data_IF_858191024621
#
_entry.id   IF_858191024621
#
_cell.length_a   1.000
_cell.length_b   1.000
_cell.length_c   1.000
_cell.angle_alpha   90.00
_cell.angle_beta   90.00
_cell.angle_gamma   90.00
#
_symmetry.space_group_name_H-M   'P 1'
#
loop_
_entity.id
_entity.type
_entity.pdbx_description
1 polymer ?
#
# COMPACT_ATOMS: atom_id res chain seq x y z
N UNK A 1 -13.03 58.39 20.83
CA UNK A 1 -12.88 56.52 21.25
C UNK A 1 -12.90 56.15 20.10
N UNK A 2 -11.57 55.83 19.68
CA UNK A 2 -11.04 54.87 19.02
C UNK A 2 -11.11 53.46 18.98
N UNK A 3 -12.36 52.57 18.61
CA UNK A 3 -12.31 51.02 18.91
C UNK A 3 -11.53 50.14 17.56
N UNK A 4 -10.42 49.76 17.98
CA UNK A 4 -9.44 48.99 17.66
C UNK A 4 -10.18 47.83 17.48
N UNK A 5 -10.27 46.98 15.81
CA UNK A 5 -10.55 45.91 15.63
C UNK A 5 -9.89 44.28 16.18
N UNK A 6 -10.41 43.27 16.87
CA UNK A 6 -9.71 42.42 17.47
C UNK A 6 -9.63 41.36 16.17
N UNK A 7 -8.75 41.57 15.25
CA UNK A 7 -8.34 40.19 14.66
C UNK A 7 -8.03 38.93 14.68
N UNK A 8 -9.07 38.07 15.34
CA UNK A 8 -9.38 36.86 15.42
C UNK A 8 -8.49 35.96 14.07
N UNK A 9 -6.93 35.81 14.88
CA UNK A 9 -6.37 34.75 14.02
C UNK A 9 -6.96 32.78 14.40
N UNK A 10 -7.63 32.96 13.25
CA UNK A 10 -8.34 31.57 13.05
C UNK A 10 -6.65 30.67 12.68
N UNK A 11 -6.33 30.03 14.15
CA UNK A 11 -5.40 28.99 14.11
C UNK A 11 -5.90 27.74 12.92
N UNK A 12 -5.04 28.11 11.65
CA UNK A 12 -5.51 26.45 10.97
C UNK A 12 -5.30 25.45 11.98
N UNK A 13 -6.44 25.02 12.79
CA UNK A 13 -6.12 23.40 13.25
C UNK A 13 -5.64 22.62 12.35
N UNK A 14 -4.90 21.80 12.22
CA UNK A 14 -4.50 20.90 11.55
C UNK A 14 -5.32 19.53 11.41
N UNK A 15 -5.84 19.78 10.39
CA UNK A 15 -6.97 17.81 9.83
C UNK A 15 -6.43 16.98 10.70
N UNK A 16 -6.56 16.09 10.97
CA UNK A 16 -6.88 15.33 12.08
C UNK A 16 -5.66 14.61 10.96
N UNK A 17 -4.71 14.10 11.05
CA UNK A 17 -4.11 12.76 10.27
C UNK A 17 -4.38 12.06 9.76
N UNK A 18 -5.11 11.74 8.51
CA UNK A 18 -5.90 10.53 8.21
C UNK A 18 -5.74 9.71 9.08
N UNK A 19 -6.78 8.57 9.62
CA UNK A 19 -6.69 7.07 9.97
C UNK A 19 -5.60 6.63 9.16
N UNK A 20 -4.01 6.39 9.18
CA UNK A 20 -3.27 5.51 8.35
C UNK A 20 -3.97 3.80 8.24
N UNK A 21 -3.76 3.47 6.74
CA UNK A 21 -3.90 2.05 6.55
C UNK A 21 -3.26 1.36 8.08
N UNK A 22 -3.95 0.40 8.89
CA UNK A 22 -3.39 0.12 9.88
C UNK A 22 -2.07 -0.64 9.52
N UNK A 23 -1.45 -1.23 10.08
CA UNK A 23 0.19 -2.00 9.93
C UNK A 23 0.15 -2.74 11.42
N UNK A 24 1.34 -4.03 11.15
CA UNK A 24 1.06 -4.92 12.21
C UNK A 24 -0.08 -5.76 12.11
N UNK A 25 -0.75 -5.79 10.68
CA UNK A 25 -1.46 -7.42 10.83
C UNK A 25 -0.55 -8.80 11.30
N UNK A 26 -1.41 -9.79 11.62
CA UNK A 26 -0.66 -11.40 12.00
C UNK A 26 -0.39 -11.79 10.14
N UNK A 27 -1.35 -11.77 9.22
CA UNK A 27 -1.15 -12.20 8.49
C UNK A 27 -1.79 -11.41 6.69
N UNK A 28 -1.38 -12.29 5.74
CA UNK A 28 -2.02 -11.36 4.39
C UNK A 28 -3.32 -11.04 4.71
N UNK A 29 -4.13 -11.86 4.66
CA UNK A 29 -5.22 -11.84 4.54
C UNK A 29 -6.10 -10.77 5.61
N UNK A 30 -5.49 -11.08 6.63
CA UNK A 30 -5.55 -9.92 7.73
C UNK A 30 -5.84 -8.17 7.36
N UNK A 31 -4.42 -7.92 6.66
CA UNK A 31 -4.25 -7.02 5.92
C UNK A 31 -5.08 -6.67 5.05
N UNK A 32 -5.23 -7.73 3.97
CA UNK A 32 -6.01 -7.35 2.28
C UNK A 32 -7.10 -7.15 2.95
N UNK A 33 -8.17 -7.60 3.75
CA UNK A 33 -9.37 -7.54 4.26
C UNK A 33 -9.20 -5.75 4.87
N UNK A 34 -8.44 -5.15 5.94
CA UNK A 34 -8.74 -4.19 6.24
C UNK A 34 -8.09 -3.02 5.60
N UNK A 35 -7.47 -3.50 4.54
CA UNK A 35 -7.26 -2.71 3.43
C UNK A 35 -8.34 -2.48 2.44
N UNK A 36 -8.78 -2.88 2.10
CA UNK A 36 -10.36 -3.17 1.06
C UNK A 36 -11.20 -2.55 1.67
N UNK A 37 -11.10 -2.57 3.16
CA UNK A 37 -11.91 -1.28 4.12
C UNK A 37 -11.52 -0.15 4.29
N UNK A 38 -10.62 0.25 4.25
CA UNK A 38 -10.64 0.96 4.22
C UNK A 38 -10.70 2.02 2.51
N UNK A 39 -10.47 1.50 1.51
CA UNK A 39 -10.20 2.07 0.42
C UNK A 39 -11.79 2.16 0.13
N UNK A 40 -12.50 0.76 0.73
CA UNK A 40 -14.08 1.25 0.62
C UNK A 40 -14.45 2.55 1.07
N UNK A 41 -14.05 3.00 2.07
CA UNK A 41 -14.86 3.65 3.37
C UNK A 41 -13.90 5.19 2.32
N UNK A 42 -12.64 5.64 1.94
CA UNK A 42 -12.40 6.49 1.75
C UNK A 42 -11.94 6.80 0.50
N UNK A 43 -12.40 6.31 0.04
CA UNK A 43 -11.91 6.13 -2.06
C UNK A 43 -12.96 7.25 -2.23
N UNK A 44 -12.23 8.37 -3.11
CA UNK A 44 -13.23 9.17 -4.09
C UNK A 44 -13.35 8.88 -5.42
N UNK A 45 -14.48 8.33 -5.60
CA UNK A 45 -14.96 7.55 -6.44
C UNK A 45 -15.22 8.08 -7.66
N UNK A 46 -15.12 7.64 -8.96
CA UNK A 46 -15.08 8.59 -9.83
C UNK A 46 -15.93 8.07 -10.92
N UNK A 47 -16.74 6.62 -10.85
CA UNK A 47 -17.65 5.94 -11.72
C UNK A 47 -18.84 5.48 -10.20
N UNK A 48 -20.06 5.68 -11.38
CA UNK A 48 -20.73 5.15 -10.23
C UNK A 48 -20.90 3.22 -9.40
N UNK A 49 -20.45 2.36 -10.24
CA UNK A 49 -19.75 1.40 -9.93
C UNK A 49 -18.14 1.50 -9.29
N UNK A 50 -18.55 0.98 -7.83
CA UNK A 50 -17.36 1.39 -7.15
C UNK A 50 -16.64 -0.14 -6.66
N UNK A 51 -17.15 -1.31 -7.34
CA UNK A 51 -16.52 -2.12 -7.18
C UNK A 51 -14.83 -2.50 -7.72
N UNK A 52 -14.62 -2.32 -8.84
CA UNK A 52 -13.65 -2.49 -9.43
C UNK A 52 -12.86 -1.29 -9.39
N UNK A 53 -13.27 -0.10 -8.55
CA UNK A 53 -12.78 1.16 -8.12
C UNK A 53 -12.11 0.61 -7.18
N UNK A 54 -12.73 -0.28 -5.89
CA UNK A 54 -11.90 -0.81 -4.99
C UNK A 54 -11.23 -1.77 -4.91
N UNK A 55 -11.59 -2.45 -5.80
CA UNK A 55 -10.83 -3.63 -6.56
C UNK A 55 -9.24 -3.52 -6.72
N UNK A 56 -9.37 -2.72 -7.79
CA UNK A 56 -8.33 -2.26 -8.41
C UNK A 56 -7.26 -1.69 -7.57
N UNK A 57 -7.86 -0.69 -6.58
CA UNK A 57 -7.05 0.05 -5.57
C UNK A 57 -6.56 -0.73 -3.60
N UNK A 58 -6.65 -2.20 -4.32
CA UNK A 58 -6.52 -3.13 -2.75
C UNK A 58 -5.47 -3.79 -3.28
N UNK A 59 -4.55 -4.33 -2.31
CA UNK A 59 -4.26 -5.37 -2.10
C UNK A 59 -3.99 -6.86 -2.44
N UNK A 60 -3.51 -7.51 -3.30
CA UNK A 60 -4.30 -9.20 -3.83
C UNK A 60 -3.08 -9.65 -3.51
N UNK A 61 -3.13 -10.97 -3.46
CA UNK A 61 -2.69 -12.54 -3.26
C UNK A 61 -2.76 -13.47 -4.93
N UNK A 62 -2.10 -13.94 -5.54
CA UNK A 62 -2.23 -14.91 -6.13
C UNK A 62 -1.62 -15.95 -6.17
N UNK A 63 -2.42 -17.02 -5.74
CA UNK A 63 -1.44 -18.50 -5.57
C UNK A 63 -1.38 -19.14 -6.90
N UNK A 64 -0.40 -19.37 -7.11
CA UNK A 64 -0.05 -20.39 -8.13
C UNK A 64 -0.19 -21.95 -8.31
N UNK A 65 -1.01 -22.30 -9.23
CA UNK A 65 -1.51 -23.60 -9.16
C UNK A 65 -0.19 -24.97 -9.17
N UNK A 66 0.87 -24.37 -9.70
CA UNK A 66 2.26 -25.27 -9.46
C UNK A 66 3.17 -24.68 -8.90
N UNK A 67 3.32 -24.79 -6.95
CA UNK A 67 4.37 -23.71 -6.59
C UNK A 67 5.46 -24.38 -6.82
N UNK A 68 6.06 -23.33 -7.10
CA UNK A 68 7.76 -23.59 -7.01
C UNK A 68 8.58 -22.91 -5.67
N UNK A 69 7.74 -22.73 -4.59
CA UNK A 69 8.20 -22.87 -3.35
C UNK A 69 9.17 -20.78 -2.71
N UNK A 70 8.56 -20.47 -3.78
CA UNK A 70 8.97 -18.98 -3.96
C UNK A 70 7.89 -17.72 -4.46
N UNK A 71 8.46 -16.59 -3.47
CA UNK A 71 7.13 -15.51 -3.67
C UNK A 71 7.92 -14.31 -4.39
N UNK A 72 6.96 -13.24 -4.07
CA UNK A 72 7.43 -11.93 -5.02
C UNK A 72 6.37 -11.00 -3.94
N UNK A 73 7.16 -10.51 -3.43
CA UNK A 73 6.24 -9.13 -2.98
C UNK A 73 6.25 -8.13 -4.23
N UNK A 74 5.25 -7.79 -4.77
CA UNK A 74 5.21 -6.24 -5.84
C UNK A 74 4.64 -4.88 -5.00
N UNK A 75 5.57 -4.14 -5.17
CA UNK A 75 5.49 -2.84 -4.36
C UNK A 75 5.29 -1.78 -5.54
N UNK A 76 3.79 -0.64 -5.52
CA UNK A 76 3.90 -0.02 -6.39
C UNK A 76 4.30 1.72 -6.67
N UNK A 77 4.04 2.37 -7.31
CA UNK A 77 5.16 3.46 -7.93
C UNK A 77 4.09 4.71 -6.64
N UNK A 78 4.41 5.57 -6.66
CA UNK A 78 3.71 7.34 -6.14
C UNK A 78 2.47 7.05 -6.97
N UNK A 79 1.28 7.81 -6.43
CA UNK A 79 0.30 7.91 -6.85
C UNK A 79 -0.65 6.71 -8.00
N UNK A 80 0.13 5.60 -7.71
CA UNK A 80 -0.43 4.30 -8.39
C UNK A 80 -1.12 3.55 -7.13
N UNK A 81 -1.39 2.05 -7.92
CA UNK A 81 -2.02 1.00 -6.76
C UNK A 81 -1.80 -0.10 -7.15
N UNK A 82 -1.83 -0.85 -6.42
CA UNK A 82 -1.46 -2.70 -6.80
C UNK A 82 -1.91 -3.00 -7.91
N UNK A 83 -2.94 -2.39 -8.96
CA UNK A 83 -3.99 -2.85 -9.93
C UNK A 83 -2.56 -3.09 -11.14
N UNK A 84 -1.76 -2.14 -11.34
CA UNK A 84 -0.83 -1.81 -11.86
C UNK A 84 0.04 -3.49 -12.32
N UNK A 85 0.35 -4.49 -11.48
CA UNK A 85 0.91 -5.81 -11.22
C UNK A 85 -0.15 -6.76 -11.86
N UNK A 86 -1.58 -6.73 -11.79
CA UNK A 86 -2.08 -7.57 -12.21
C UNK A 86 -1.78 -8.73 -13.41
N UNK A 87 -1.74 -7.97 -14.35
CA UNK A 87 -0.84 -8.86 -15.82
C UNK A 87 0.27 -9.35 -15.31
N UNK A 88 1.51 -9.35 -14.72
CA UNK A 88 2.67 -9.46 -14.90
C UNK A 88 2.51 -10.39 -13.25
N UNK A 89 1.50 -10.06 -12.51
CA UNK A 89 1.43 -11.08 -11.15
C UNK A 89 1.13 -12.07 -11.76
N UNK A 90 -0.09 -12.26 -12.56
CA UNK A 90 -0.81 -13.61 -13.23
C UNK A 90 0.26 -14.64 -14.12
N UNK A 91 1.29 -14.18 -14.72
CA UNK A 91 2.78 -14.16 -15.43
C UNK A 91 3.35 -15.18 -14.53
N UNK A 92 3.82 -14.29 -13.46
CA UNK A 92 4.80 -15.15 -12.24
C UNK A 92 3.90 -15.91 -11.77
N UNK A 93 2.71 -16.53 -11.46
CA UNK A 93 2.02 -17.16 -10.71
C UNK A 93 1.75 -18.13 -11.86
N UNK A 94 1.81 -18.42 -12.85
CA UNK A 94 1.67 -19.30 -14.08
C UNK A 94 3.26 -20.26 -14.21
N UNK A 95 4.40 -19.11 -13.84
CA UNK A 95 5.57 -20.22 -13.12
C UNK A 95 5.54 -20.53 -11.82
N UNK A 96 4.82 -20.59 -11.28
CA UNK A 96 4.96 -21.19 -9.73
C UNK A 96 5.52 -20.32 -8.75
N UNK A 97 5.46 -18.92 -8.52
CA UNK A 97 5.39 -18.00 -7.82
C UNK A 97 4.14 -17.53 -6.83
N UNK A 98 4.33 -17.53 -5.93
CA UNK A 98 3.21 -16.65 -4.74
C UNK A 98 3.06 -15.10 -5.56
N UNK A 99 2.64 -14.45 -5.43
CA UNK A 99 2.51 -13.16 -5.87
C UNK A 99 1.64 -12.29 -4.62
N UNK A 100 2.16 -11.36 -4.28
CA UNK A 100 1.61 -10.63 -3.38
C UNK A 100 1.83 -9.36 -4.12
N UNK A 101 0.86 -8.26 -4.22
CA UNK A 101 0.86 -6.81 -4.48
C UNK A 101 0.38 -6.02 -2.94
N UNK A 102 1.08 -5.23 -2.68
CA UNK A 102 0.69 -4.19 -1.04
C UNK A 102 0.57 -2.98 -1.85
N UNK A 103 -0.73 -2.92 -0.84
CA UNK A 103 -0.59 -1.31 -1.01
C UNK A 103 0.17 -0.30 0.22
N UNK A 104 0.71 0.60 -0.56
CA UNK A 104 1.43 1.62 0.16
C UNK A 104 0.60 2.93 1.40
N UNK A 105 1.40 3.12 2.38
CA UNK A 105 0.01 4.01 2.82
C UNK A 105 -0.29 5.27 2.20
N UNK A 106 -1.41 5.73 2.65
CA UNK A 106 -1.35 6.90 1.96
C UNK A 106 -2.38 6.83 0.46
N UNK A 107 -1.96 5.64 -0.45
CA UNK A 107 -2.49 5.44 -1.84
C UNK A 107 -4.03 4.61 -1.36
N UNK A 108 -3.99 4.46 -2.83
CA UNK A 108 -5.83 4.10 -3.25
C UNK A 108 -7.00 4.73 -2.67
N UNK A 109 -7.22 5.89 -1.90
CA UNK A 109 -8.05 6.76 -1.67
C UNK A 109 -8.05 7.45 -2.48
N UNK A 110 -7.61 8.82 -1.88
CA UNK A 110 -7.95 10.25 -2.44
C UNK A 110 -6.16 10.58 -2.19
N UNK A 111 -6.02 11.79 -2.95
CA UNK A 111 -4.95 12.13 -3.33
C UNK A 111 -4.45 12.86 -1.96
N UNK A 112 -5.46 13.36 -1.00
CA UNK A 112 -5.02 14.03 0.39
C UNK A 112 -4.45 13.08 1.43
N UNK A 113 -4.54 12.20 0.95
CA UNK A 113 -4.57 11.10 2.43
C UNK A 113 -2.52 10.64 2.16
N UNK A 114 -2.52 11.01 0.88
CA UNK A 114 -1.04 10.97 1.32
C UNK A 114 -0.57 12.41 1.95
N UNK A 115 -0.69 13.66 1.84
CA UNK A 115 -0.45 14.39 2.82
C UNK A 115 -0.12 13.89 4.46
N UNK A 116 0.98 13.84 5.08
CA UNK A 116 1.71 13.50 5.91
C UNK A 116 2.32 12.47 6.01
N UNK A 117 1.97 11.27 4.97
CA UNK A 117 2.78 10.05 5.00
C UNK A 117 4.29 10.65 4.39
N UNK A 118 4.90 9.65 5.42
CA UNK A 118 6.35 9.79 5.69
C UNK A 118 7.66 8.53 4.76
N UNK A 119 8.86 8.65 3.87
CA UNK A 119 9.33 7.46 3.95
C UNK A 119 9.01 6.22 4.95
N UNK A 120 9.61 6.68 5.59
CA UNK A 120 9.56 5.57 6.88
C UNK A 120 8.42 4.79 7.20
N UNK A 121 7.40 5.37 6.91
CA UNK A 121 6.26 4.51 6.89
C UNK A 121 5.88 3.83 5.72
N UNK A 122 6.30 3.73 4.33
CA UNK A 122 6.23 3.22 3.64
C UNK A 122 7.18 2.09 3.56
N UNK A 123 8.73 2.46 3.78
CA UNK A 123 9.87 1.37 4.52
C UNK A 123 9.32 0.59 5.58
N UNK A 124 8.93 1.02 6.65
CA UNK A 124 8.12 0.09 7.27
C UNK A 124 6.89 -1.02 7.24
N UNK A 125 6.13 -0.47 5.87
CA UNK A 125 5.14 -1.20 5.76
C UNK A 125 5.84 -2.34 4.82
N UNK A 126 6.22 -1.92 3.80
CA UNK A 126 7.34 -3.40 3.32
C UNK A 126 7.99 -3.95 3.80
N UNK A 127 8.61 -3.58 5.25
CA UNK A 127 9.12 -4.84 6.17
C UNK A 127 8.39 -5.58 6.84
N UNK A 128 7.12 -4.92 7.02
CA UNK A 128 6.02 -6.12 7.54
C UNK A 128 5.67 -6.90 6.54
N UNK A 129 5.31 -7.05 5.39
CA UNK A 129 4.81 -7.64 4.39
C UNK A 129 5.93 -8.56 4.15
N UNK A 130 7.23 -8.00 3.65
CA UNK A 130 8.39 -9.40 3.70
C UNK A 130 8.42 -9.61 4.93
N UNK A 131 8.32 -9.54 6.29
CA UNK A 131 8.42 -10.57 7.17
C UNK A 131 7.40 -11.65 7.21
N UNK A 132 6.08 -11.73 6.85
CA UNK A 132 5.00 -11.95 6.65
C UNK A 132 5.37 -13.53 5.96
N UNK A 133 5.77 -12.36 4.89
CA UNK A 133 6.25 -13.47 3.04
C UNK A 133 7.34 -14.81 4.12
N UNK A 134 8.71 -14.06 4.77
CA UNK A 134 9.28 -15.00 5.39
C UNK A 134 9.25 -16.01 6.32
N UNK A 135 8.05 -16.08 6.72
CA UNK A 135 7.28 -17.13 7.51
C UNK A 135 6.94 -18.30 7.05
N UNK A 136 6.92 -18.19 5.49
CA UNK A 136 5.83 -19.11 4.67
C UNK A 136 7.00 -19.69 3.59
N UNK A 137 8.02 -18.44 2.92
CA UNK A 137 8.80 -18.53 1.89
C UNK A 137 10.03 -18.53 1.98
N UNK A 138 11.25 -19.30 1.80
CA UNK A 138 12.82 -19.09 2.29
C UNK A 138 13.04 -18.44 1.10
N UNK A 139 12.74 -18.28 0.34
CA UNK A 139 12.99 -16.99 -0.92
C UNK A 139 12.06 -16.26 -1.65
N UNK A 140 12.66 -15.12 -1.47
CA UNK A 140 11.59 -13.66 -1.65
C UNK A 140 12.11 -12.79 -2.67
N UNK A 141 11.61 -13.08 -3.69
CA UNK A 141 11.86 -11.67 -4.94
C UNK A 141 11.06 -10.01 -4.41
N UNK A 142 11.68 -8.97 -4.73
CA UNK A 142 10.95 -7.70 -4.22
C UNK A 142 10.78 -7.11 -6.32
N UNK A 143 9.81 -6.78 -6.53
CA UNK A 143 9.29 -6.43 -7.87
C UNK A 143 8.43 -4.87 -7.41
N UNK A 144 9.77 -4.12 -7.49
CA UNK A 144 9.07 -2.59 -7.57
C UNK A 144 8.94 -1.82 -8.89
N UNK A 145 7.96 -1.11 -8.52
CA UNK A 145 7.99 0.63 -10.41
C UNK A 145 8.21 1.28 -9.18
N UNK A 146 8.78 2.42 -10.08
CA UNK A 146 9.15 3.90 -9.82
C UNK A 146 9.75 4.12 -8.07
N UNK A 147 8.76 4.90 -7.46
CA UNK A 147 9.18 4.66 -6.16
C UNK A 147 8.90 3.18 -5.54
N UNK A 148 8.35 2.56 -5.62
CA UNK A 148 8.29 1.03 -5.03
C UNK A 148 9.91 0.10 -5.38
N UNK A 149 10.79 1.02 -6.80
CA UNK A 149 11.51 -0.16 -6.84
C UNK A 149 12.82 0.78 -5.91
N UNK A 150 12.79 2.14 -5.57
CA UNK A 150 13.44 2.77 -4.27
C UNK A 150 13.59 1.77 -3.10
N UNK A 151 12.00 1.62 -2.39
CA UNK A 151 11.75 0.94 -1.34
C UNK A 151 12.27 -0.43 -1.56
N UNK A 152 11.88 -0.94 -2.50
CA UNK A 152 12.94 -2.34 -2.57
C UNK A 152 14.44 -2.43 -2.36
N UNK A 153 15.22 -1.41 -2.99
CA UNK A 153 16.76 -1.21 -2.89
C UNK A 153 17.03 -0.88 -1.67
N UNK A 154 16.17 0.25 -0.91
CA UNK A 154 16.23 0.04 0.60
C UNK A 154 16.01 -1.27 1.31
N UNK A 155 14.96 -1.56 1.14
CA UNK A 155 14.96 -2.89 2.26
C UNK A 155 16.44 -3.77 1.54
N UNK A 156 16.73 -3.72 0.42
CA UNK A 156 17.85 -4.84 0.09
C UNK A 156 19.34 -4.56 1.08
N UNK A 157 19.08 -2.98 0.95
CA UNK A 157 21.06 -2.45 1.81
C UNK A 157 20.44 -2.83 3.05
N UNK A 158 19.40 -2.64 3.73
CA UNK A 158 19.08 -2.72 5.16
C UNK A 158 19.10 -4.14 5.45
N UNK A 159 19.58 -5.36 4.57
CA UNK A 159 19.01 -6.79 5.00
C UNK A 159 19.67 -7.44 4.16
N UNK A 160 21.15 -7.46 3.92
CA UNK A 160 22.12 -7.67 2.71
C UNK A 160 22.38 -9.72 3.12
#
# INVERSE_FOLDING_TARGET
>A
MIALPVAFLIGCASEPTPDMLPGGQPTFDSYAIQAKAYVAERRHFVTDDHVPEIEGNSPFEIQPKNPNGQAVLMIHGLGDSPWTFTDIGKSLADQGYLVRAMLLPGHGTRPADMIGVTSEEWTKAVNEQVALLKKQYPKIWLAGFSTGCNLALDYLEEHP
#
